data_IF_171879035249
#
_entry.id   IF_171879035249
#
_cell.length_a   1.000
_cell.length_b   1.000
_cell.length_c   1.000
_cell.angle_alpha   90.00
_cell.angle_beta   90.00
_cell.angle_gamma   90.00
#
_symmetry.space_group_name_H-M   'P 1'
#
loop_
_entity.id
_entity.type
_entity.pdbx_description
1 polymer ?
#
# COMPACT_ATOMS: atom_id res chain seq x y z
N UNK A 1 23.79 -21.52 -0.74
CA UNK A 1 22.64 -21.98 -1.19
C UNK A 1 21.71 -20.93 -1.28
N UNK A 2 21.60 -19.86 -2.12
CA UNK A 2 20.89 -18.36 -2.23
C UNK A 2 20.01 -19.40 -3.28
N UNK A 3 18.42 -19.27 -2.74
CA UNK A 3 17.28 -20.02 -3.48
C UNK A 3 16.80 -18.85 -4.63
N UNK A 4 17.84 -18.95 -6.04
CA UNK A 4 17.16 -18.55 -7.01
C UNK A 4 15.84 -18.56 -7.53
N UNK A 5 14.93 -18.76 -6.81
CA UNK A 5 13.57 -18.24 -8.05
C UNK A 5 13.58 -16.97 -7.49
N UNK A 6 13.61 -16.16 -9.12
CA UNK A 6 13.23 -15.16 -9.51
C UNK A 6 12.46 -14.09 -8.56
N UNK A 7 12.35 -13.42 -8.21
CA UNK A 7 12.13 -12.89 -7.24
C UNK A 7 10.65 -11.94 -8.78
N UNK A 8 9.39 -12.17 -8.72
CA UNK A 8 9.08 -11.20 -9.76
C UNK A 8 8.79 -9.64 -9.37
N UNK A 9 9.21 -8.93 -10.07
CA UNK A 9 9.13 -7.21 -9.68
C UNK A 9 7.78 -6.90 -9.31
N UNK A 10 7.86 -5.59 -8.16
CA UNK A 10 7.05 -5.06 -7.72
C UNK A 10 5.79 -4.99 -8.11
N UNK A 11 6.14 -4.58 -9.94
CA UNK A 11 5.15 -3.95 -10.57
C UNK A 11 3.75 -5.30 -10.56
N UNK A 12 4.39 -6.76 -10.60
CA UNK A 12 3.43 -7.84 -10.21
C UNK A 12 2.20 -7.43 -9.24
N UNK A 13 2.09 -6.65 -8.51
CA UNK A 13 0.99 -6.34 -7.92
C UNK A 13 -0.11 -5.38 -8.34
N UNK A 14 -0.01 -4.88 -9.43
CA UNK A 14 -0.58 -4.07 -10.16
C UNK A 14 -1.67 -5.12 -11.08
N UNK A 15 -1.10 -6.10 -11.43
CA UNK A 15 -2.30 -7.24 -11.88
C UNK A 15 -3.07 -7.96 -10.73
N UNK A 16 -4.38 -8.14 -11.28
CA UNK A 16 -5.11 -8.93 -10.51
C UNK A 16 -5.07 -10.58 -10.16
N UNK A 17 -3.71 -11.10 -10.49
CA UNK A 17 -3.77 -12.36 -10.33
C UNK A 17 -3.22 -12.87 -8.86
N UNK A 18 -4.12 -13.94 -8.79
CA UNK A 18 -4.02 -14.05 -7.11
C UNK A 18 -3.69 -16.11 -7.01
N UNK A 19 -2.75 -16.24 -8.62
CA UNK A 19 -2.13 -17.88 -8.42
C UNK A 19 -0.92 -17.89 -7.41
N UNK A 20 -1.27 -19.04 -6.69
CA UNK A 20 -0.37 -19.31 -5.96
C UNK A 20 1.65 -18.99 -6.14
N UNK A 21 1.87 -18.19 -5.57
CA UNK A 21 3.37 -17.81 -6.14
C UNK A 21 3.71 -16.72 -6.63
N UNK A 22 2.66 -16.24 -7.21
CA UNK A 22 2.38 -15.00 -8.36
C UNK A 22 2.40 -13.42 -7.53
N UNK A 23 2.74 -13.34 -6.66
CA UNK A 23 3.40 -12.30 -5.63
C UNK A 23 4.84 -11.60 -5.79
N UNK A 24 4.53 -10.41 -5.24
CA UNK A 24 5.95 -9.56 -4.96
C UNK A 24 6.38 -10.23 -3.82
N UNK A 25 7.29 -10.40 -3.71
CA UNK A 25 8.39 -11.01 -2.35
C UNK A 25 9.70 -10.16 -2.26
N UNK A 26 9.22 -9.98 -0.59
CA UNK A 26 10.42 -9.16 -0.33
C UNK A 26 11.04 -9.91 1.39
N UNK A 27 12.31 -9.39 1.75
CA UNK A 27 12.72 -9.86 2.71
C UNK A 27 12.32 -9.75 4.10
N UNK A 28 12.04 -9.80 5.21
CA UNK A 28 11.25 -9.60 6.24
C UNK A 28 9.94 -9.11 6.54
N UNK A 29 9.46 -8.58 6.90
CA UNK A 29 8.13 -8.41 7.68
C UNK A 29 7.79 -6.70 7.47
N UNK A 30 9.01 -6.06 7.52
CA UNK A 30 8.31 -4.60 6.84
C UNK A 30 8.83 -4.18 5.73
N UNK A 31 8.75 -3.39 5.13
CA UNK A 31 8.99 -2.65 4.06
C UNK A 31 7.83 -1.54 2.99
N UNK A 32 8.12 -1.09 2.49
CA UNK A 32 7.33 -0.16 1.41
C UNK A 32 7.32 0.05 0.33
N UNK A 33 6.04 0.04 -0.61
CA UNK A 33 6.23 0.56 -2.05
C UNK A 33 5.42 1.67 -2.52
N UNK A 34 5.80 2.47 -3.18
CA UNK A 34 5.52 4.03 -3.87
C UNK A 34 4.70 3.38 -5.44
N UNK A 35 3.48 4.22 -5.14
CA UNK A 35 2.21 3.88 -6.50
C UNK A 35 2.37 5.04 -7.09
N UNK A 36 2.98 5.51 -8.51
CA UNK A 36 2.38 6.73 -8.96
C UNK A 36 0.66 6.02 -9.96
N UNK A 37 -0.44 6.61 -10.00
CA UNK A 37 -1.44 6.67 -10.43
C UNK A 37 -1.06 7.23 -11.90
N UNK A 38 -2.28 6.71 -12.78
CA UNK A 38 -2.20 7.75 -13.96
C UNK A 38 -2.79 9.06 -14.26
N UNK A 39 -3.27 9.05 -13.20
CA UNK A 39 -4.04 10.17 -12.98
C UNK A 39 -4.55 10.96 -11.38
N UNK A 40 -4.98 12.07 -11.33
CA UNK A 40 -5.21 12.52 -9.80
C UNK A 40 -6.48 12.53 -9.67
N UNK A 41 -6.85 11.61 -8.94
CA UNK A 41 -7.89 11.09 -8.00
C UNK A 41 -8.16 11.59 -6.62
N UNK A 42 -9.69 11.56 -7.01
CA UNK A 42 -10.20 11.76 -5.19
C UNK A 42 -10.28 10.01 -4.37
N UNK A 43 -8.80 9.67 -3.51
CA UNK A 43 -8.78 8.27 -3.09
C UNK A 43 -9.69 7.89 -2.23
N UNK A 44 -10.99 7.84 -2.45
CA UNK A 44 -11.80 6.85 -1.26
C UNK A 44 -11.98 5.53 -0.73
N UNK A 45 -11.02 4.55 -1.22
CA UNK A 45 -10.52 3.78 -0.91
C UNK A 45 -9.20 2.66 -1.35
N UNK A 46 -8.63 1.96 -0.19
CA UNK A 46 -7.92 0.71 -1.11
C UNK A 46 -7.66 -0.46 -0.96
N UNK A 47 -7.64 -1.82 -1.63
CA UNK A 47 -7.73 -2.83 -1.47
C UNK A 47 -6.08 -3.60 -1.31
N UNK A 48 -6.30 -4.50 -0.53
CA UNK A 48 -5.21 -5.60 -0.82
C UNK A 48 -5.93 -7.08 -1.28
N UNK A 49 -5.26 -7.94 -1.98
CA UNK A 49 -5.75 -9.13 -2.42
C UNK A 49 -4.57 -10.37 -2.10
N UNK A 50 -5.05 -11.63 -2.16
CA UNK A 50 -4.19 -12.25 -1.45
C UNK A 50 -4.74 -13.67 -2.25
N UNK A 51 -3.72 -14.75 -2.27
CA UNK A 51 -4.32 -15.82 -2.73
C UNK A 51 -4.84 -16.88 -1.36
N UNK A 52 -5.98 -17.52 -1.68
CA UNK A 52 -6.73 -18.16 -0.76
C UNK A 52 -6.72 -18.80 0.16
N UNK A 53 -6.38 -18.77 2.21
CA UNK A 53 -5.26 -19.77 2.77
C UNK A 53 -5.41 -20.81 2.56
N UNK A 54 -6.80 -21.78 2.60
CA UNK A 54 -7.02 -22.92 2.25
C UNK A 54 -6.41 -23.61 1.00
N UNK A 55 -6.10 -22.49 0.32
CA UNK A 55 -5.18 -23.18 -1.39
C UNK A 55 -4.30 -23.64 -1.23
N UNK A 56 -3.25 -22.75 0.44
CA UNK A 56 -1.67 -23.05 0.26
C UNK A 56 -1.06 -23.68 1.98
N UNK A 57 -0.09 -23.80 1.63
CA UNK A 57 0.44 -24.34 2.66
C UNK A 57 0.61 -23.38 4.31
N UNK A 58 0.30 -23.21 5.31
CA UNK A 58 0.39 -22.65 6.21
C UNK A 58 1.96 -21.59 6.15
N UNK A 59 2.70 -21.90 6.20
CA UNK A 59 3.93 -20.97 5.74
C UNK A 59 4.15 -19.88 4.70
N UNK A 60 3.36 -20.22 3.35
CA UNK A 60 2.91 -19.46 2.18
C UNK A 60 1.52 -18.64 2.95
N UNK A 61 0.70 -18.95 3.43
CA UNK A 61 -0.25 -18.09 4.15
C UNK A 61 0.11 -17.29 4.45
N UNK A 62 0.92 -17.60 5.71
CA UNK A 62 1.62 -16.44 7.23
C UNK A 62 2.65 -15.33 5.96
N UNK A 63 2.53 -15.38 5.08
CA UNK A 63 3.64 -14.31 4.05
C UNK A 63 2.43 -13.24 4.10
N UNK A 64 1.28 -13.10 3.76
CA UNK A 64 0.25 -12.11 3.64
C UNK A 64 0.36 -10.62 4.56
N UNK A 65 0.88 -9.93 4.21
CA UNK A 65 0.60 -8.50 5.27
C UNK A 65 -0.04 -8.47 6.10
N UNK A 66 0.13 -8.07 7.10
CA UNK A 66 -1.03 -8.14 8.18
C UNK A 66 -1.25 -6.92 8.80
N UNK A 67 -0.58 -5.81 9.64
CA UNK A 67 -0.44 -4.75 9.71
C UNK A 67 -0.03 -3.85 8.17
N UNK A 68 -0.69 -2.79 8.10
CA UNK A 68 -0.30 -1.55 7.26
C UNK A 68 -0.53 -0.27 7.63
N UNK A 69 -0.12 0.42 6.70
CA UNK A 69 -0.40 2.25 6.84
C UNK A 69 -0.30 2.69 5.16
N UNK A 70 -1.23 3.39 4.70
CA UNK A 70 -1.42 3.89 3.10
C UNK A 70 -1.25 5.37 3.40
N UNK A 71 0.03 5.65 2.98
CA UNK A 71 0.50 7.05 2.92
C UNK A 71 0.09 7.94 1.51
N UNK A 72 -0.32 9.11 1.48
CA UNK A 72 -0.27 10.04 0.21
C UNK A 72 0.89 11.11 0.11
N UNK A 73 1.34 11.23 -0.72
CA UNK A 73 1.84 12.51 -1.14
C UNK A 73 1.12 13.70 -1.07
N UNK A 74 1.31 14.59 -0.42
CA UNK A 74 0.07 15.86 -0.65
C UNK A 74 1.27 17.09 -0.05
N UNK A 75 0.94 18.53 -0.51
CA UNK A 75 1.82 19.43 0.08
C UNK A 75 1.58 19.91 1.42
N UNK A 76 2.26 20.54 1.64
CA UNK A 76 1.80 21.22 3.22
C UNK A 76 0.26 21.34 3.77
N UNK A 77 -0.04 20.97 4.70
CA UNK A 77 -1.67 21.24 5.16
C UNK A 77 -1.77 22.95 5.77
N UNK A 78 -1.53 23.45 5.32
CA UNK A 78 -1.94 25.12 5.95
C UNK A 78 -3.24 25.02 6.53
N UNK A 79 -2.96 25.73 7.77
CA UNK A 79 -4.43 26.01 8.61
C UNK A 79 -5.05 24.89 8.61
N UNK A 80 -4.32 23.56 9.28
CA UNK A 80 -5.93 22.45 9.07
C UNK A 80 -5.00 22.53 10.53
N UNK A 81 -6.43 22.65 11.90
CA UNK A 81 -6.10 21.58 13.13
C UNK A 81 -7.00 20.40 13.23
N UNK A 82 -6.83 19.54 12.07
CA UNK A 82 -6.93 18.01 12.82
C UNK A 82 -5.84 17.23 12.95
N UNK A 83 -6.24 16.06 13.69
CA UNK A 83 -5.24 15.27 14.19
C UNK A 83 -4.89 14.32 12.71
N UNK A 84 -4.41 15.08 12.09
CA UNK A 84 -3.95 14.39 10.66
C UNK A 84 -2.07 13.99 10.78
N UNK A 85 -1.41 12.85 10.55
CA UNK A 85 -0.58 12.07 11.10
C UNK A 85 0.11 12.69 9.63
N UNK A 86 1.20 13.08 9.47
CA UNK A 86 1.95 13.47 8.36
C UNK A 86 3.68 12.76 8.80
N UNK A 87 4.73 12.70 7.62
CA UNK A 87 6.01 12.28 7.74
C UNK A 87 6.22 12.97 6.86
N UNK A 88 8.10 13.78 6.29
CA UNK A 88 8.41 14.29 5.83
C UNK A 88 9.05 13.50 4.70
N UNK A 89 8.60 14.25 3.50
CA UNK A 89 9.43 13.58 2.21
C UNK A 89 10.59 12.20 2.47
N UNK A 90 11.56 13.54 2.85
CA UNK A 90 12.78 11.88 3.33
C UNK A 90 12.42 10.95 3.97
N UNK A 91 10.95 10.60 4.73
CA UNK A 91 10.75 9.19 5.17
C UNK A 91 10.37 7.81 4.41
N UNK A 92 10.26 8.34 2.93
CA UNK A 92 10.01 7.38 1.98
C UNK A 92 10.93 7.22 0.74
N UNK A 93 11.15 9.00 0.58
CA UNK A 93 11.61 9.10 -0.53
C UNK A 93 13.41 9.61 -0.56
N UNK A 94 14.12 8.82 -1.04
CA UNK A 94 15.48 9.64 -1.00
C UNK A 94 15.97 10.72 -1.76
N UNK A 95 16.46 10.97 -1.11
CA UNK A 95 16.58 12.59 -1.75
C UNK A 95 16.88 12.91 -3.34
N UNK A 96 17.81 11.48 -3.71
CA UNK A 96 18.09 11.18 -4.77
C UNK A 96 17.63 10.76 -6.38
N UNK A 97 16.16 10.64 -5.79
CA UNK A 97 15.26 9.85 -6.50
C UNK A 97 13.68 10.61 -7.12
N UNK A 98 13.69 12.15 -6.13
CA UNK A 98 12.54 12.82 -6.70
C UNK A 98 12.52 13.23 -8.17
N UNK A 99 11.80 12.74 -8.57
CA UNK A 99 11.03 13.06 -9.81
C UNK A 99 10.83 14.66 -9.91
N UNK A 100 10.82 15.44 -11.02
CA UNK A 100 10.45 16.77 -11.38
C UNK A 100 8.53 17.44 -10.55
N UNK A 101 7.91 16.31 -10.59
CA UNK A 101 7.20 16.92 -10.21
C UNK A 101 6.86 16.54 -8.79
N UNK A 102 8.02 16.83 -7.78
CA UNK A 102 7.62 15.92 -6.63
C UNK A 102 8.60 17.34 -5.90
N UNK A 103 8.00 18.46 -4.78
CA UNK A 103 8.40 19.30 -4.37
C UNK A 103 9.29 19.10 -2.88
N UNK A 104 9.97 19.16 -2.51
CA UNK A 104 10.90 18.82 -1.27
C UNK A 104 10.12 19.36 0.29
N UNK A 105 8.68 20.56 -0.28
CA UNK A 105 7.90 21.11 0.90
C UNK A 105 6.64 19.83 0.38
N UNK A 106 6.70 18.78 -0.53
CA UNK A 106 5.76 18.02 0.01
C UNK A 106 5.39 17.31 1.49
N UNK A 107 4.82 16.60 1.62
CA UNK A 107 4.91 15.61 2.64
C UNK A 107 3.81 14.10 2.80
N UNK A 108 3.90 13.35 3.26
CA UNK A 108 3.11 12.39 3.18
C UNK A 108 2.34 12.21 4.62
N UNK A 109 0.82 12.24 3.65
CA UNK A 109 -0.49 12.15 5.01
C UNK A 109 -0.88 10.77 4.96
N UNK A 110 -1.01 10.64 6.40
CA UNK A 110 -1.74 8.85 6.63
C UNK A 110 -2.92 8.90 5.93
N UNK A 111 -3.42 8.19 4.82
CA UNK A 111 -4.89 8.02 4.39
C UNK A 111 -5.70 7.47 5.50
N UNK A 112 -4.73 6.04 5.81
CA UNK A 112 -5.64 4.83 6.69
C UNK A 112 -4.73 4.27 7.16
N UNK A 113 -4.84 3.36 8.22
CA UNK A 113 -4.05 2.34 8.52
C UNK A 113 -4.75 1.07 8.95
N UNK A 114 -4.24 -0.08 8.94
CA UNK A 114 -5.53 -1.06 9.13
C UNK A 114 -4.81 -2.93 9.66
N UNK A 115 -5.61 -3.72 9.32
CA UNK A 115 -4.91 -4.80 9.44
C UNK A 115 -5.40 -5.82 8.19
N UNK A 116 -4.56 -6.36 7.47
CA UNK A 116 -5.81 -7.25 6.42
C UNK A 116 -5.63 -8.73 7.08
N UNK A 117 -6.92 -9.35 7.10
CA UNK A 117 -7.26 -10.32 7.86
C UNK A 117 -7.30 -11.83 7.03
N UNK A 118 -6.40 -12.63 7.55
CA UNK A 118 -6.37 -13.59 6.69
C UNK A 118 -7.36 -15.08 7.25
N UNK A 119 -7.96 -14.76 8.21
CA UNK A 119 -9.13 -15.50 8.44
C UNK A 119 -10.55 -14.73 7.91
N UNK A 120 -10.42 -14.05 7.08
CA UNK A 120 -11.99 -13.33 6.47
C UNK A 120 -12.41 -14.50 5.36
N UNK A 121 -13.06 -14.66 4.81
CA UNK A 121 -13.97 -15.43 4.26
C UNK A 121 -13.59 -15.11 2.45
N UNK A 122 -13.68 -13.75 2.69
CA UNK A 122 -12.88 -12.75 1.26
C UNK A 122 -11.62 -12.43 1.16
N UNK A 123 -11.04 -12.68 0.42
CA UNK A 123 -9.35 -12.61 0.51
C UNK A 123 -9.07 -11.58 -0.29
N UNK A 124 -9.91 -10.91 -0.80
CA UNK A 124 -10.11 -9.48 -1.57
C UNK A 124 -10.51 -8.49 -0.27
N UNK A 125 -9.98 -7.59 0.41
CA UNK A 125 -10.56 -6.65 1.62
C UNK A 125 -10.04 -5.27 1.29
N UNK A 126 -11.09 -4.74 1.26
CA UNK A 126 -11.11 -3.12 1.16
C UNK A 126 -11.21 -2.60 2.34
N UNK A 127 -10.42 -0.94 2.29
CA UNK A 127 -10.50 -0.35 3.54
C UNK A 127 -10.56 1.22 3.01
N UNK A 128 -11.49 1.55 3.51
CA UNK A 128 -12.25 3.33 3.27
C UNK A 128 -11.42 4.39 4.35
N UNK A 129 -11.10 5.26 3.08
CA UNK A 129 -10.62 6.44 3.58
C UNK A 129 -11.65 6.99 4.40
N UNK A 130 -11.24 7.81 5.64
CA UNK A 130 -12.11 8.62 6.21
C UNK A 130 -12.73 9.64 5.20
N UNK A 131 -14.04 10.02 5.43
CA UNK A 131 -14.50 11.33 4.79
C UNK A 131 -13.86 12.28 4.50
N UNK A 132 -13.71 13.01 5.94
CA UNK A 132 -12.85 14.03 5.57
C UNK A 132 -11.45 14.40 5.42
N UNK A 133 -10.74 13.19 4.95
CA UNK A 133 -9.23 13.02 4.68
C UNK A 133 -9.81 13.56 2.68
N UNK A 134 -11.11 12.90 2.22
CA UNK A 134 -11.19 12.54 1.03
C UNK A 134 -11.75 14.28 0.64
N UNK A 135 -12.32 15.16 1.32
CA UNK A 135 -12.74 16.25 1.35
C UNK A 135 -11.58 17.36 1.19
N UNK A 136 -10.34 16.92 1.92
CA UNK A 136 -9.38 17.98 2.23
C UNK A 136 -8.14 17.69 1.12
N UNK A 137 -7.94 16.21 0.87
CA UNK A 137 -6.74 15.54 0.34
C UNK A 137 -7.63 16.01 -1.58
N UNK A 138 -7.69 16.97 -1.50
CA UNK A 138 -8.48 16.45 -3.31
C UNK A 138 -7.18 16.34 -4.10
N UNK A 139 -7.34 15.60 -5.53
CA UNK A 139 -6.41 15.52 -6.51
C UNK A 139 -5.61 14.65 -6.03
N UNK A 140 -5.21 12.94 -5.79
CA UNK A 140 -4.18 12.99 -5.33
C UNK A 140 -3.68 11.89 -6.44
N UNK A 141 -1.91 11.60 -6.51
CA UNK A 141 -1.58 10.92 -7.69
C UNK A 141 -0.82 10.13 -7.31
N UNK A 142 0.21 9.71 -5.81
CA UNK A 142 1.17 9.03 -5.39
C UNK A 142 0.93 8.02 -3.57
N UNK A 143 0.68 7.71 -3.61
CA UNK A 143 0.55 6.87 -2.46
C UNK A 143 2.08 5.54 -2.30
N UNK A 144 1.77 5.52 -1.17
CA UNK A 144 3.33 4.61 -0.37
C UNK A 144 2.05 3.84 0.17
N UNK A 145 2.34 2.40 -0.12
CA UNK A 145 1.67 0.96 1.01
C UNK A 145 3.25 0.91 2.12
N UNK A 146 2.99 1.36 3.24
CA UNK A 146 3.95 0.42 4.21
C UNK A 146 3.75 -0.31 4.93
N UNK A 147 4.08 -1.60 4.67
CA UNK A 147 3.88 -2.91 5.61
C UNK A 147 4.56 -2.96 6.82
N UNK A 148 3.61 -2.48 8.01
CA UNK A 148 4.24 -2.45 9.30
C UNK A 148 4.33 -4.10 10.10
N UNK A 149 3.81 -5.03 9.87
CA UNK A 149 4.00 -6.98 9.83
C UNK A 149 3.51 -7.46 8.80
N UNK A 150 3.94 -8.84 9.05
CA UNK A 150 3.14 -9.98 8.24
C UNK A 150 2.75 -10.79 9.53
N UNK A 151 1.88 -11.90 9.05
CA UNK A 151 1.48 -13.19 10.08
C UNK A 151 2.40 -13.98 10.68
N UNK A 152 3.87 -14.07 10.81
CA UNK A 152 4.52 -14.42 11.13
C UNK A 152 5.68 -15.07 10.18
N UNK A 153 5.62 -14.77 9.10
CA UNK A 153 6.95 -15.80 7.94
C UNK A 153 8.10 -14.69 8.15
N UNK A 154 9.25 -15.02 7.47
CA UNK A 154 10.60 -14.49 7.10
C UNK A 154 10.55 -13.78 5.96
N UNK A 155 9.89 -13.56 5.65
CA UNK A 155 9.43 -12.87 4.37
C UNK A 155 8.16 -12.28 4.09
N UNK A 156 7.88 -10.90 3.21
CA UNK A 156 6.33 -10.91 2.79
C UNK A 156 5.96 -11.28 1.38
N UNK A 157 4.71 -11.02 1.17
CA UNK A 157 4.19 -11.47 -0.13
C UNK A 157 3.04 -10.47 -0.17
N UNK A 158 3.12 -9.66 -1.67
CA UNK A 158 2.30 -8.85 -1.81
C UNK A 158 1.34 -9.53 -3.26
N UNK A 159 0.02 -9.44 -3.60
CA UNK A 159 -0.37 -10.19 -4.42
C UNK A 159 -0.99 -9.53 -5.05
N UNK A 160 -1.64 -8.67 -4.85
CA UNK A 160 -2.27 -7.44 -5.80
C UNK A 160 -2.70 -6.31 -4.75
N UNK A 161 -2.84 -5.11 -5.15
CA UNK A 161 -3.35 -3.64 -4.86
C UNK A 161 -3.85 -2.88 -5.65
N UNK A 162 -5.29 -2.31 -5.15
CA UNK A 162 -6.00 -1.70 -5.71
C UNK A 162 -6.06 -0.36 -4.86
N UNK A 163 -6.02 1.21 -5.59
CA UNK A 163 -6.61 2.20 -5.19
C UNK A 163 -7.30 2.78 -6.03
N UNK A 164 -8.64 3.07 -5.29
CA UNK A 164 -9.97 3.20 -5.96
C UNK A 164 -10.61 4.82 -5.59
N UNK A 165 -11.80 5.08 -6.81
CA UNK A 165 -11.94 6.49 -6.42
C UNK A 165 -13.57 5.57 -6.41
N UNK A 166 -14.66 6.48 -5.98
CA UNK A 166 -15.92 6.05 -6.38
C UNK A 166 -16.36 7.11 -7.89
N UNK A 167 -17.10 6.46 -8.61
CA UNK A 167 -17.39 7.30 -9.84
C UNK A 167 -18.19 8.63 -9.42
N UNK A 168 -17.81 9.53 -10.04
CA UNK A 168 -18.76 11.05 -10.00
C UNK A 168 -19.98 11.03 -10.26
N UNK A 169 -21.09 10.74 -8.98
CA UNK A 169 -22.61 10.65 -9.12
C UNK A 169 -22.93 11.71 -9.95
#
# INVERSE_FOLDING_TARGET
>A
MFDTRSSLPPTIILNDITSIGHCWSFAGRMGCIGIKLTERICITSFSLNHAHPNLMASSLAQKAPQAFALWALYPPLQDIVLPIKTRPITHFLLSDFLSSDVSPNHQFVLLVNGSYNLSSLHTHQFFEIPQFLTEILNALDTVVLEILSNWGAPSTCIYSIGVHREPLS
#
